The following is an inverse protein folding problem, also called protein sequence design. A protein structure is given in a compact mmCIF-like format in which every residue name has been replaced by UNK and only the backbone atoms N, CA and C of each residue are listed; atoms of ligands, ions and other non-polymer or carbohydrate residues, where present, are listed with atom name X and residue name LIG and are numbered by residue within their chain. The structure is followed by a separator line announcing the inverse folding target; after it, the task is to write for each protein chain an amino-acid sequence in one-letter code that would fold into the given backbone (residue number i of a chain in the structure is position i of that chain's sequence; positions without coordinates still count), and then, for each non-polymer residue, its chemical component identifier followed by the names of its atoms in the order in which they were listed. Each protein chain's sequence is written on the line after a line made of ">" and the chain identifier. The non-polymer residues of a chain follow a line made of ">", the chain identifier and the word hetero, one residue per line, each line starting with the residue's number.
data_IF_239996289181
#
_entry.id   IF_239996289181
#
_cell.length_a   1.000
_cell.length_b   1.000
_cell.length_c   1.000
_cell.angle_alpha   90.00
_cell.angle_beta   90.00
_cell.angle_gamma   90.00
#
_symmetry.space_group_name_H-M   'P 1'
#
loop_
_entity.id
_entity.type
_entity.pdbx_description
1 polymer ?
#
# COMPACT_ATOMS: atom_id res chain seq x y z
N UNK A 1 -19.05 3.23 -8.40
CA UNK A 1 -18.50 3.38 -6.59
C UNK A 1 -18.11 1.97 -6.35
N UNK A 2 -19.27 1.03 -5.50
CA UNK A 2 -18.84 0.25 -4.52
C UNK A 2 -17.87 -0.77 -5.33
N UNK A 3 -18.79 -0.99 -6.55
CA UNK A 3 -17.58 -1.77 -7.12
C UNK A 3 -15.87 -2.30 -7.55
N UNK A 4 -15.85 -0.98 -7.77
CA UNK A 4 -14.37 -0.30 -8.42
C UNK A 4 -13.59 -0.17 -7.32
N UNK A 5 -14.18 0.28 -6.03
CA UNK A 5 -12.75 0.21 -4.79
C UNK A 5 -12.67 -1.03 -4.88
N UNK A 6 -13.98 -2.29 -4.42
CA UNK A 6 -13.97 -3.14 -3.90
C UNK A 6 -13.11 -4.15 -4.82
N UNK A 7 -13.31 -3.77 -6.15
CA UNK A 7 -11.81 -4.62 -6.98
C UNK A 7 -10.66 -3.91 -6.44
N UNK A 8 -10.23 -3.05 -6.51
CA UNK A 8 -9.31 -2.23 -6.42
C UNK A 8 -8.37 -2.49 -5.44
N UNK A 9 -9.16 -2.72 -3.75
CA UNK A 9 -8.97 -2.76 -3.23
C UNK A 9 -8.46 -4.76 -3.02
N UNK A 10 -9.21 -5.16 -4.01
CA UNK A 10 -8.69 -6.59 -4.09
C UNK A 10 -7.60 -6.70 -4.86
N UNK A 11 -7.23 -6.27 -5.68
CA UNK A 11 -5.82 -5.86 -6.33
C UNK A 11 -4.71 -5.73 -5.34
N UNK A 12 -4.79 -4.63 -5.10
CA UNK A 12 -3.72 -3.97 -4.10
C UNK A 12 -3.22 -5.10 -2.80
N UNK A 13 -4.43 -5.68 -2.54
CA UNK A 13 -4.16 -6.54 -1.65
C UNK A 13 -3.31 -7.81 -2.06
N UNK A 14 -4.16 -8.17 -3.57
CA UNK A 14 -3.33 -9.13 -3.85
C UNK A 14 -1.76 -9.21 -4.00
N UNK A 15 -1.31 -8.27 -4.70
CA UNK A 15 -0.08 -7.61 -4.82
C UNK A 15 0.74 -7.35 -3.80
N UNK A 16 0.07 -6.43 -2.89
CA UNK A 16 0.53 -6.46 -1.44
C UNK A 16 1.19 -7.80 -0.57
N UNK A 17 0.05 -9.02 -0.56
CA UNK A 17 0.39 -10.06 -0.26
C UNK A 17 1.20 -11.05 -0.72
N UNK A 18 1.10 -10.79 -2.13
CA UNK A 18 2.52 -11.19 -3.38
C UNK A 18 3.82 -11.01 -2.25
N UNK A 19 3.86 -9.39 -2.40
CA UNK A 19 5.15 -8.95 -2.31
C UNK A 19 5.59 -9.26 -0.76
N UNK A 20 4.82 -9.53 0.42
CA UNK A 20 4.99 -10.44 1.40
C UNK A 20 5.63 -11.60 1.66
N UNK A 21 5.54 -12.27 0.25
CA UNK A 21 6.11 -13.67 0.16
C UNK A 21 7.87 -13.62 -0.47
N UNK A 22 8.07 -12.93 -1.59
CA UNK A 22 9.15 -12.51 -1.78
C UNK A 22 10.01 -11.78 -1.32
N UNK A 23 11.17 -11.72 -1.56
CA UNK A 23 12.41 -10.57 -1.53
C UNK A 23 11.96 -9.60 -2.64
N UNK A 24 11.15 -8.25 -1.95
CA UNK A 24 11.05 -7.52 -3.50
C UNK A 24 11.81 -5.98 -2.32
N UNK A 25 12.38 -5.27 -3.52
CA UNK A 25 13.03 -4.03 -3.11
C UNK A 25 12.01 -3.17 -2.93
N UNK A 26 11.53 -2.43 -1.95
CA UNK A 26 10.41 -1.36 -1.59
C UNK A 26 10.88 -0.41 -2.44
N UNK A 27 11.61 0.35 -2.81
CA UNK A 27 12.26 1.81 -3.38
C UNK A 27 12.13 1.65 -5.01
N UNK A 28 12.77 0.08 -5.13
CA UNK A 28 12.70 0.42 -6.56
C UNK A 28 11.76 -0.97 -7.39
N UNK A 29 10.73 -1.72 -6.56
CA UNK A 29 9.91 -2.75 -7.07
C UNK A 29 8.80 -2.80 -6.61
N UNK A 30 8.43 -2.36 -5.24
CA UNK A 30 7.25 -2.36 -4.49
C UNK A 30 5.88 -1.18 -5.06
N UNK A 31 7.17 0.03 -4.40
CA UNK A 31 6.23 1.21 -4.19
C UNK A 31 6.07 1.70 -6.19
N UNK A 32 6.69 1.14 -7.16
CA UNK A 32 6.55 1.57 -8.41
C UNK A 32 5.49 0.94 -9.51
N UNK A 33 5.63 0.02 -8.82
CA UNK A 33 4.29 -1.32 -9.10
C UNK A 33 3.13 -0.87 -8.55
N UNK A 34 2.93 -0.93 -7.02
CA UNK A 34 1.97 -0.21 -6.51
C UNK A 34 1.12 0.61 -6.99
N UNK A 35 2.52 2.33 -7.31
CA UNK A 35 1.72 3.40 -8.22
C UNK A 35 1.13 3.22 -9.46
N UNK A 36 1.73 2.57 -10.01
CA UNK A 36 0.70 1.90 -11.91
C UNK A 36 -0.19 0.90 -11.65
N UNK A 37 -0.45 0.31 -10.35
CA UNK A 37 -1.65 -0.79 -10.18
C UNK A 37 -2.73 0.58 -9.89
N UNK A 38 -2.44 1.49 -8.85
CA UNK A 38 -3.52 2.17 -8.36
C UNK A 38 -4.03 3.02 -9.63
N UNK A 39 -2.73 3.77 -10.55
CA UNK A 39 -3.09 4.70 -11.60
C UNK A 39 -4.19 3.54 -12.21
N UNK A 40 -3.47 2.46 -13.02
CA UNK A 40 -4.58 1.90 -14.01
C UNK A 40 -5.81 1.54 -13.56
N UNK A 41 -6.23 1.45 -12.45
CA UNK A 41 -7.56 1.39 -11.71
C UNK A 41 -8.08 2.57 -11.86
N UNK A 42 -7.63 3.93 -11.39
CA UNK A 42 -7.93 5.18 -11.56
C UNK A 42 -8.65 5.81 -12.96
N UNK A 43 -7.74 5.61 -13.98
CA UNK A 43 -7.87 5.49 -15.29
C UNK A 43 -8.57 4.54 -15.87
N UNK A 44 -9.10 3.88 -15.47
CA UNK A 44 -10.10 2.87 -15.86
C UNK A 44 -11.90 3.07 -15.66
N UNK A 45 -11.94 4.03 -14.90
CA UNK A 45 -12.95 5.42 -14.76
C UNK A 45 -13.27 6.02 -15.32
N UNK A 46 -14.40 6.88 -15.55
CA UNK A 46 -14.05 7.69 -16.73
C UNK A 46 -15.18 9.15 -15.77
N UNK A 47 -15.58 9.17 -14.46
CA UNK A 47 -15.87 10.27 -13.96
C UNK A 47 -14.37 10.52 -13.36
N UNK A 48 -13.79 11.81 -13.09
CA UNK A 48 -13.15 12.36 -12.68
C UNK A 48 -13.28 12.72 -11.25
N UNK A 49 -14.37 13.14 -10.40
CA UNK A 49 -14.64 12.85 -8.92
C UNK A 49 -14.48 11.82 -8.53
N UNK A 50 -15.50 10.74 -9.04
CA UNK A 50 -14.87 8.93 -8.56
C UNK A 50 -13.17 8.41 -8.55
N UNK A 51 -13.02 9.15 -9.37
CA UNK A 51 -10.83 9.01 -9.43
C UNK A 51 -10.49 9.43 -8.73
N UNK A 52 -10.40 10.81 -7.86
CA UNK A 52 -10.29 10.77 -6.96
C UNK A 52 -10.64 10.90 -5.60
N UNK A 53 -11.81 10.25 -5.53
CA UNK A 53 -12.98 9.35 -4.39
C UNK A 53 -11.50 7.50 -4.41
N UNK A 54 -11.60 6.85 -5.23
CA UNK A 54 -10.69 5.80 -5.64
C UNK A 54 -9.56 5.82 -5.33
N UNK A 55 -8.85 7.05 -5.66
CA UNK A 55 -7.25 7.21 -5.45
C UNK A 55 -7.18 7.65 -3.92
N UNK A 56 -7.37 7.97 -3.35
CA UNK A 56 -7.66 8.34 -1.88
C UNK A 56 -8.20 7.12 -1.06
N UNK A 57 -8.74 6.34 -1.61
CA UNK A 57 -9.67 4.76 -0.70
C UNK A 57 -8.00 3.84 -1.37
N UNK A 58 -8.05 3.78 -2.10
CA UNK A 58 -6.97 2.78 -2.36
C UNK A 58 -5.10 3.43 -2.09
N UNK A 59 -5.13 4.79 -2.04
CA UNK A 59 -3.66 5.06 -1.26
C UNK A 59 -4.10 4.48 0.10
N UNK A 60 -5.03 4.75 0.95
CA UNK A 60 -5.14 4.60 2.07
C UNK A 60 -5.33 3.58 2.58
N UNK A 61 -5.85 2.50 1.97
CA UNK A 61 -5.89 1.04 2.07
C UNK A 61 -4.29 0.73 1.90
N UNK A 62 -3.76 0.69 0.88
CA UNK A 62 -2.15 0.32 0.66
C UNK A 62 -1.62 0.66 1.95
N UNK A 63 -0.98 1.92 2.31
CA UNK A 63 -0.63 2.50 3.28
C UNK A 63 -1.04 1.45 5.05
N UNK A 64 -2.71 1.60 4.77
CA UNK A 64 -2.53 -0.12 6.31
C UNK A 64 -1.80 -1.23 6.21
N UNK A 65 -1.81 -1.68 4.59
CA UNK A 65 -1.40 -3.02 3.90
C UNK A 65 0.71 -2.60 4.90
N UNK A 66 1.01 -1.95 3.87
CA UNK A 66 2.25 -1.59 4.24
C UNK A 66 2.53 -1.82 5.71
N UNK A 67 1.89 -0.88 6.28
CA UNK A 67 1.93 -0.77 8.26
C UNK A 67 2.25 -2.34 8.89
N UNK A 68 0.88 -2.94 8.27
CA UNK A 68 0.97 -4.60 8.59
C UNK A 68 1.73 -5.00 8.66
N UNK A 69 2.45 -4.88 7.21
CA UNK A 69 3.49 -6.18 7.04
C UNK A 69 5.04 -5.67 7.65
N UNK A 70 4.79 -4.46 7.40
CA UNK A 70 5.96 -3.60 8.27
C UNK A 70 6.20 -4.34 9.79
N UNK A 71 5.48 -3.83 10.68
CA UNK A 71 4.56 -4.15 11.63
C UNK A 71 4.95 -5.77 12.20
N UNK A 72 4.15 -6.91 11.41
CA UNK A 72 4.91 -8.12 11.46
C UNK A 72 6.03 -8.74 11.48
N UNK A 73 7.04 -8.17 10.21
CA UNK A 73 8.50 -8.12 10.14
C UNK A 73 9.11 -7.35 11.44
N UNK A 74 8.64 -6.56 11.92
CA UNK A 74 9.44 -5.88 13.21
C UNK A 74 8.98 -7.35 14.23
N UNK A 75 7.98 -7.75 14.59
CA UNK A 75 7.92 -8.32 15.43
C UNK A 75 8.24 -10.11 15.21
N UNK A 76 8.65 -10.26 13.98
CA UNK A 76 9.18 -11.66 13.93
C UNK A 76 10.96 -11.57 14.32
N UNK A 77 11.62 -10.23 14.00
CA UNK A 77 13.08 -10.01 13.87
C UNK A 77 13.51 -9.76 14.85
N UNK A 78 12.28 -8.60 16.57
CA UNK A 78 12.84 -8.25 17.22
C UNK A 78 12.01 -8.82 18.19
N UNK A 79 12.39 -9.46 19.92
CA UNK A 79 11.85 -9.69 20.50
C UNK A 79 10.98 -9.25 21.55
N UNK A 80 11.29 -7.78 21.27
CA UNK A 80 10.40 -6.77 22.17
C UNK A 80 10.06 -5.66 21.11
N UNK A 81 9.85 -5.43 20.00
CA UNK A 81 10.07 -4.13 19.54
C UNK A 81 9.01 -2.96 20.10
N UNK A 82 9.33 -1.68 19.49
CA UNK A 82 8.42 -0.43 20.00
C UNK A 82 7.58 -0.19 18.70
N UNK A 83 6.08 -0.97 19.05
CA UNK A 83 5.16 -1.00 18.10
C UNK A 83 5.02 0.14 17.15
N UNK A 84 4.60 1.45 18.50
CA UNK A 84 4.39 2.77 18.23
C UNK A 84 6.03 3.57 17.28
N UNK A 85 6.76 3.37 17.44
CA UNK A 85 8.39 3.62 16.92
C UNK A 85 8.15 2.81 15.36
N UNK A 86 7.84 1.70 15.08
CA UNK A 86 7.56 0.63 14.27
C UNK A 86 6.90 1.42 13.21
N UNK A 87 5.55 1.73 13.26
CA UNK A 87 4.11 2.57 12.91
C UNK A 87 4.52 4.00 12.25
N UNK A 88 5.18 4.26 13.41
CA UNK A 88 5.51 5.85 12.75
C UNK A 88 6.74 6.04 11.64
N UNK A 89 7.55 5.05 11.73
CA UNK A 89 8.32 4.37 11.10
C UNK A 89 7.65 4.21 9.51
N UNK A 90 6.86 3.13 9.85
CA UNK A 90 6.45 2.51 8.45
C UNK A 90 5.18 3.84 7.64
N UNK A 91 4.99 4.68 8.69
CA UNK A 91 3.83 5.63 8.00
C UNK A 91 4.95 6.91 6.88
N UNK A 92 6.46 7.14 8.01
CA UNK A 92 7.29 7.78 7.32
C UNK A 92 7.50 7.23 6.14
N UNK A 93 8.09 5.99 6.02
CA UNK A 93 9.01 5.07 4.60
C UNK A 93 7.81 5.43 3.86
N UNK A 94 6.62 4.77 3.81
CA UNK A 94 5.38 5.04 2.97
C UNK A 94 5.03 6.34 2.28
N UNK A 95 4.99 7.05 3.09
CA UNK A 95 5.11 8.50 2.85
C UNK A 95 5.94 8.99 1.50
N UNK A 96 7.59 8.85 2.15
CA UNK A 96 8.99 8.79 1.57
C UNK A 96 8.64 8.18 0.22
N UNK A 97 8.29 6.96 -0.09
CA UNK A 97 8.37 6.24 -1.22
C UNK A 97 7.01 6.70 -2.51
N UNK A 98 6.06 6.50 -1.52
CA UNK A 98 4.75 6.87 -2.29
C UNK A 98 4.76 8.14 -3.09
N UNK A 99 5.03 9.56 -2.11
CA UNK A 99 5.17 11.08 -2.90
C UNK A 99 6.15 11.43 -2.93
N UNK A 100 7.27 11.52 -2.78
CA UNK A 100 8.79 11.35 -2.57
C UNK A 100 9.41 10.83 -4.35
#
# INVERSE_FOLDING_TARGET
>A
MTNHIQIGKSIVKNYSDYATTKTIDDRTEYFPTLIVIIKGIIESDTDKKEQIEIEKVLIDFAKELYIKSWIKHAIEDEDSPDLDQEKEAAISEFEHYYYG
#
